data_IF_240778597216
#
_entry.id   IF_240778597216
#
_cell.length_a   1.000
_cell.length_b   1.000
_cell.length_c   1.000
_cell.angle_alpha   90.00
_cell.angle_beta   90.00
_cell.angle_gamma   90.00
#
_symmetry.space_group_name_H-M   'P 1'
#
loop_
_entity.id
_entity.type
_entity.pdbx_description
1 polymer ?
#
# COMPACT_ATOMS: atom_id res chain seq x y z
N UNK A 1 -5.86 14.91 -16.62
CA UNK A 1 -6.04 14.51 -14.64
C UNK A 1 -4.74 13.99 -14.50
N UNK A 2 -3.86 14.71 -13.42
CA UNK A 2 -3.07 14.02 -13.01
C UNK A 2 -3.42 13.07 -12.19
N UNK A 3 -3.05 11.32 -12.49
CA UNK A 3 -2.76 10.33 -11.74
C UNK A 3 -1.50 10.31 -11.24
N UNK A 4 -0.99 10.64 -9.99
CA UNK A 4 -0.25 10.78 -9.09
C UNK A 4 -0.65 9.83 -7.75
N UNK A 5 0.49 8.73 -8.43
CA UNK A 5 0.03 6.83 -7.83
C UNK A 5 -0.40 6.63 -6.67
N UNK A 6 -2.00 6.70 -6.78
CA UNK A 6 -2.27 5.88 -5.78
C UNK A 6 -2.02 4.51 -5.13
N UNK A 7 -1.14 4.52 -3.83
CA UNK A 7 -1.05 2.93 -3.37
C UNK A 7 -2.15 2.46 -2.75
N UNK A 8 -2.94 1.64 -3.02
CA UNK A 8 -3.93 0.59 -1.75
C UNK A 8 -3.48 0.13 -0.83
N UNK A 9 -3.59 -0.52 0.07
CA UNK A 9 -2.95 -1.42 1.37
C UNK A 9 -3.77 -2.01 2.11
N UNK A 10 -3.78 -3.12 2.08
CA UNK A 10 -4.58 -3.75 3.13
C UNK A 10 -3.88 -4.43 4.23
N UNK A 11 -4.26 -4.79 5.25
CA UNK A 11 -3.18 -5.04 6.51
C UNK A 11 -1.96 -4.65 6.82
N UNK A 12 -1.46 -2.93 6.10
CA UNK A 12 -1.21 -2.39 7.27
C UNK A 12 -1.74 -0.72 6.28
N UNK A 13 -0.49 0.31 7.36
CA UNK A 13 -0.81 1.35 6.76
C UNK A 13 0.06 2.80 6.91
N UNK A 14 0.49 3.26 5.83
CA UNK A 14 1.60 4.42 5.99
C UNK A 14 0.05 5.87 5.54
N UNK A 15 0.83 6.60 7.12
CA UNK A 15 0.44 8.12 6.95
C UNK A 15 1.02 9.05 5.54
N UNK A 16 0.85 8.79 4.18
CA UNK A 16 0.95 9.28 3.62
C UNK A 16 -0.52 10.22 2.13
N UNK A 17 -0.25 10.81 1.82
CA UNK A 17 -1.70 11.64 1.03
C UNK A 17 -1.49 10.91 -0.47
N UNK A 18 -0.45 9.83 -0.77
CA UNK A 18 -0.61 9.28 -1.97
C UNK A 18 -0.42 7.67 -1.68
N UNK A 19 -0.84 7.50 -0.31
CA UNK A 19 -1.47 6.45 0.11
C UNK A 19 -2.90 5.94 0.66
N UNK A 20 -3.60 5.17 0.51
CA UNK A 20 -5.01 4.86 0.90
C UNK A 20 -4.77 3.53 1.53
N UNK A 21 -4.65 3.94 2.89
CA UNK A 21 -5.13 2.65 3.42
C UNK A 21 -6.73 1.59 3.71
N UNK A 22 -6.79 0.71 3.26
CA UNK A 22 -8.05 0.44 2.73
C UNK A 22 -8.38 -1.05 4.12
N UNK A 23 -9.58 -0.91 5.02
CA UNK A 23 -9.70 -2.43 6.06
C UNK A 23 -10.11 -3.20 5.57
N UNK A 24 -10.84 -3.75 4.29
CA UNK A 24 -11.32 -4.57 4.32
C UNK A 24 -10.84 -5.05 2.71
N UNK A 25 -11.58 -6.63 2.43
CA UNK A 25 -10.79 -6.79 1.09
C UNK A 25 -12.00 -6.52 -0.08
N UNK A 26 -13.28 -6.08 0.08
CA UNK A 26 -13.95 -5.37 -0.71
C UNK A 26 -13.44 -3.89 -1.51
N UNK A 27 -13.43 -3.37 -0.17
CA UNK A 27 -12.07 -1.95 -0.41
C UNK A 27 -11.29 -1.87 -1.42
N UNK A 28 -10.50 -3.13 -1.29
CA UNK A 28 -9.12 -3.06 -1.98
C UNK A 28 -9.74 -3.57 -3.79
N UNK A 29 -10.46 -4.82 -3.31
CA UNK A 29 -11.07 -4.81 -4.61
C UNK A 29 -11.85 -4.06 -5.59
N UNK A 30 -11.77 -2.66 -5.21
CA UNK A 30 -12.87 -1.18 -5.73
C UNK A 30 -11.61 -0.47 -6.71
N UNK A 31 -10.01 -0.52 -5.78
CA UNK A 31 -9.39 0.29 -6.27
C UNK A 31 -8.40 -1.34 -7.63
N UNK A 32 -8.92 -1.94 -7.84
CA UNK A 32 -8.49 -3.15 -9.14
C UNK A 32 -8.45 -2.11 -10.08
N UNK A 33 -7.13 -2.27 -10.44
CA UNK A 33 -7.11 -1.59 -12.20
C UNK A 33 -6.90 -0.23 -12.06
N UNK A 34 -7.01 0.74 -10.75
CA UNK A 34 -7.27 2.08 -10.43
C UNK A 34 -5.91 2.52 -9.87
N UNK A 35 -5.02 1.43 -9.34
CA UNK A 35 -3.75 1.68 -8.36
C UNK A 35 -3.09 0.78 -7.83
N UNK A 36 -1.99 1.05 -7.46
CA UNK A 36 -1.30 -0.04 -7.65
C UNK A 36 -1.22 -0.90 -5.82
N UNK A 37 -1.83 -1.94 -6.06
CA UNK A 37 -2.02 -2.97 -4.78
C UNK A 37 -0.78 -3.57 -3.60
N UNK A 38 -1.49 -3.38 -2.65
CA UNK A 38 -0.06 -3.72 -1.69
C UNK A 38 -0.89 -4.86 -0.61
N UNK A 39 -0.58 -5.61 -0.18
CA UNK A 39 -1.26 -6.65 0.63
C UNK A 39 -0.24 -6.62 1.79
N UNK A 40 -0.48 -6.61 2.68
CA UNK A 40 0.07 -7.01 3.91
C UNK A 40 -0.26 -8.18 4.57
N UNK A 41 0.59 -9.62 5.29
CA UNK A 41 0.16 -10.38 6.45
C UNK A 41 -0.84 -11.66 4.98
N UNK A 42 -1.39 -11.69 4.20
CA UNK A 42 -2.60 -12.64 3.38
C UNK A 42 -2.13 -12.69 2.29
N UNK A 43 -0.55 -13.83 1.80
CA UNK A 43 -0.31 -14.13 0.59
C UNK A 43 -1.18 -14.56 0.01
N UNK A 44 -2.15 -14.74 0.70
CA UNK A 44 -3.06 -15.79 -0.86
C UNK A 44 -3.49 -14.48 -1.58
N UNK A 45 -4.19 -14.02 -0.40
CA UNK A 45 -4.95 -12.49 -1.14
C UNK A 45 -4.26 -12.16 -2.23
N UNK A 46 -2.87 -11.57 -1.32
CA UNK A 46 -2.00 -10.84 -2.86
C UNK A 46 -1.98 -11.23 -4.01
N UNK A 47 -1.42 -13.37 -4.22
CA UNK A 47 -1.41 -13.70 -5.31
C UNK A 47 -2.80 -14.17 -5.95
N UNK A 48 -4.00 -13.79 -5.50
CA UNK A 48 -5.15 -13.77 -6.41
C UNK A 48 -5.81 -12.68 -7.41
N UNK A 49 -4.77 -11.37 -6.01
CA UNK A 49 -5.42 -9.77 -6.43
C UNK A 49 -4.57 -9.30 -7.79
N UNK A 50 -3.01 -10.48 -7.67
CA UNK A 50 -1.51 -9.68 -8.67
C UNK A 50 -0.98 -8.24 -7.65
N UNK A 51 -1.64 -8.26 -6.25
CA UNK A 51 -0.84 -7.36 -6.08
C UNK A 51 0.27 -7.55 -4.88
N UNK A 52 1.15 -6.37 -5.02
CA UNK A 52 2.54 -6.67 -4.02
C UNK A 52 2.57 -7.61 -2.74
N UNK A 53 2.85 -8.24 -2.48
CA UNK A 53 2.92 -8.89 -0.80
C UNK A 53 4.26 -8.61 0.08
N UNK A 54 3.66 -7.62 1.28
CA UNK A 54 4.55 -8.14 2.29
C UNK A 54 4.09 -8.72 3.45
N UNK A 55 5.51 -9.48 4.13
CA UNK A 55 4.89 -9.81 5.54
C UNK A 55 4.89 -8.66 6.46
N UNK A 56 4.45 -9.14 7.53
CA UNK A 56 4.41 -8.02 8.42
C UNK A 56 5.45 -7.34 9.38
N UNK A 57 6.41 -8.16 9.11
CA UNK A 57 8.14 -7.38 9.28
C UNK A 57 9.14 -6.49 8.30
N UNK A 58 8.40 -7.33 7.36
CA UNK A 58 8.93 -6.64 5.96
C UNK A 58 7.72 -5.09 5.17
N UNK A 59 6.68 -5.18 5.83
CA UNK A 59 5.87 -3.76 6.13
C UNK A 59 6.47 -2.89 6.92
N UNK A 60 6.93 -3.32 8.04
CA UNK A 60 7.09 -2.35 9.29
C UNK A 60 8.94 -1.88 8.79
N UNK A 61 9.79 -2.41 8.28
CA UNK A 61 10.45 -1.83 7.93
C UNK A 61 10.51 -0.86 6.55
N UNK A 62 9.91 -0.98 5.84
CA UNK A 62 9.16 -0.11 4.62
C UNK A 62 8.27 0.88 4.57
N UNK A 63 7.45 0.83 5.87
CA UNK A 63 6.87 1.94 6.13
C UNK A 63 7.61 2.97 6.91
N UNK A 64 9.00 2.61 8.03
CA UNK A 64 9.95 3.46 8.47
C UNK A 64 10.77 4.17 6.71
N UNK A 65 11.30 3.37 6.45
CA UNK A 65 12.12 3.82 4.88
C UNK A 65 10.73 5.25 4.33
N UNK A 66 9.68 4.34 3.83
CA UNK A 66 8.92 5.15 3.18
C UNK A 66 8.82 6.73 3.97
N UNK A 67 8.54 6.47 5.06
CA UNK A 67 8.11 8.14 5.94
C UNK A 67 9.62 8.35 6.07
N UNK A 68 10.82 8.12 6.22
CA UNK A 68 12.12 9.04 6.01
C UNK A 68 12.53 9.05 4.91
N UNK A 69 12.02 8.97 3.76
CA UNK A 69 12.02 8.85 2.21
C UNK A 69 11.35 10.71 1.81
N UNK A 70 10.21 10.34 2.29
CA UNK A 70 9.48 11.60 2.06
C UNK A 70 9.26 12.75 3.08
N UNK A 71 9.97 12.73 3.83
CA UNK A 71 10.39 13.80 5.22
C UNK A 71 11.48 14.44 4.49
N UNK A 72 12.48 13.53 3.25
CA UNK A 72 13.83 14.54 3.19
C UNK A 72 13.22 14.88 1.53
N UNK A 73 12.35 14.85 1.05
CA UNK A 73 12.17 15.46 0.11
C UNK A 73 11.37 17.16 0.35
N UNK A 74 11.24 17.22 1.16
CA UNK A 74 10.46 18.82 1.60
C UNK A 74 11.48 19.77 2.40
N UNK A 75 12.94 19.95 1.44
CA UNK A 75 13.88 20.96 1.81
C UNK A 75 13.85 21.95 0.81
#
# INVERSE_FOLDING_TARGET
MPFYGMLAVYGGCIDHPEVVCVKSREELLSHVGRCFLVVVGDEALARELGAAFFADEEWAEFARFFQEAVGRGRA
#
